data_IF_026831985443
#
_entry.id   IF_026831985443
#
_cell.length_a   1.000
_cell.length_b   1.000
_cell.length_c   1.000
_cell.angle_alpha   90.00
_cell.angle_beta   90.00
_cell.angle_gamma   90.00
#
_symmetry.space_group_name_H-M   'P 1'
#
loop_
_entity.id
_entity.type
_entity.pdbx_description
1 polymer ?
#
# COMPACT_ATOMS: atom_id res chain seq x y z
N UNK A 1 46.30 -5.17 15.77
CA UNK A 1 45.24 -4.68 15.72
C UNK A 1 44.47 -4.94 14.48
N UNK A 2 43.61 -5.96 13.89
CA UNK A 2 43.32 -6.33 12.32
C UNK A 2 42.19 -5.28 12.36
N UNK A 3 42.55 -4.51 11.46
CA UNK A 3 41.19 -4.62 10.41
C UNK A 3 40.22 -5.17 9.77
N UNK A 4 39.02 -5.43 10.92
CA UNK A 4 38.30 -6.15 10.10
C UNK A 4 37.46 -5.37 8.77
N UNK A 5 37.97 -5.32 7.54
CA UNK A 5 37.29 -4.84 6.86
C UNK A 5 35.60 -4.66 6.49
N UNK A 6 34.98 -3.71 6.66
CA UNK A 6 33.54 -2.82 6.59
C UNK A 6 32.72 -4.02 5.57
N UNK A 7 32.17 -4.38 6.15
CA UNK A 7 31.43 -5.68 5.65
C UNK A 7 30.55 -4.78 4.40
N UNK A 8 29.77 -3.67 4.71
CA UNK A 8 29.24 -2.43 3.40
C UNK A 8 30.47 -2.38 2.70
N UNK A 9 31.28 -2.57 2.47
CA UNK A 9 32.35 -2.31 1.33
C UNK A 9 32.50 -3.36 0.39
N UNK A 10 32.19 -4.77 1.20
CA UNK A 10 31.90 -5.84 0.42
C UNK A 10 31.23 -6.30 -0.20
N UNK A 11 29.47 -5.34 -0.16
CA UNK A 11 28.36 -5.68 -0.71
C UNK A 11 28.20 -4.62 -1.42
N UNK A 12 28.69 -3.14 -1.85
CA UNK A 12 28.92 -1.89 -2.47
C UNK A 12 29.83 -2.41 -3.61
N UNK A 13 30.71 -2.97 -3.56
CA UNK A 13 32.08 -2.93 -4.26
C UNK A 13 31.72 -3.90 -5.89
N UNK A 14 30.60 -4.82 -5.61
CA UNK A 14 30.09 -5.92 -6.84
C UNK A 14 29.51 -4.80 -7.88
N UNK A 15 30.22 -4.50 -9.21
CA UNK A 15 30.14 -4.14 -10.46
C UNK A 15 28.23 -4.35 -10.69
N UNK A 16 27.16 -3.67 -10.49
CA UNK A 16 26.21 -4.25 -11.02
C UNK A 16 26.18 -3.91 -12.57
N UNK A 17 25.64 -4.45 -12.70
CA UNK A 17 25.13 -4.66 -14.62
C UNK A 17 24.52 -3.67 -14.70
N UNK A 18 24.84 -2.78 -15.62
CA UNK A 18 24.35 -1.42 -16.03
C UNK A 18 23.04 -1.82 -17.27
N UNK A 19 21.89 -1.72 -16.72
CA UNK A 19 20.68 -1.88 -18.00
C UNK A 19 20.47 -0.57 -18.17
N UNK A 20 20.69 -0.44 -19.70
CA UNK A 20 20.07 0.98 -20.53
C UNK A 20 18.81 1.59 -20.20
N UNK A 21 18.95 2.90 -20.44
CA UNK A 21 17.40 3.34 -20.33
C UNK A 21 16.54 2.91 -21.35
N UNK A 22 15.34 2.94 -21.13
CA UNK A 22 14.50 2.23 -22.55
C UNK A 22 14.12 3.78 -22.97
N UNK A 23 14.02 3.49 -24.37
CA UNK A 23 13.96 4.89 -25.37
C UNK A 23 12.65 4.84 -25.05
N UNK A 24 12.11 6.41 -24.78
CA UNK A 24 10.52 6.61 -24.45
C UNK A 24 10.30 6.98 -25.72
N UNK A 25 10.95 7.12 -27.15
CA UNK A 25 10.25 7.95 -28.15
C UNK A 25 9.53 7.40 -28.71
N UNK A 26 7.54 7.86 -29.05
CA UNK A 26 6.71 7.73 -29.76
C UNK A 26 7.19 7.62 -31.11
N UNK A 27 7.67 6.48 -31.75
CA UNK A 27 7.62 6.92 -33.19
C UNK A 27 6.73 7.18 -33.84
N UNK A 28 7.01 8.17 -34.87
CA UNK A 28 6.52 8.99 -35.58
C UNK A 28 6.21 7.60 -36.66
N UNK A 29 5.04 7.07 -36.91
CA UNK A 29 5.10 6.19 -38.26
C UNK A 29 4.57 7.00 -39.12
N UNK A 30 5.34 7.46 -40.40
CA UNK A 30 4.84 7.71 -41.52
C UNK A 30 5.39 6.84 -42.27
N UNK A 31 4.19 5.94 -42.55
CA UNK A 31 4.22 5.12 -44.17
C UNK A 31 2.47 4.45 -43.95
N UNK A 32 1.85 5.12 -44.43
CA UNK A 32 1.11 4.46 -45.55
C UNK A 32 1.27 4.02 -46.93
N UNK A 33 0.88 3.28 -47.66
CA UNK A 33 -0.56 2.80 -47.62
C UNK A 33 -1.70 1.51 -47.90
N UNK A 34 -2.96 2.15 -47.27
CA UNK A 34 -4.50 1.06 -48.37
C UNK A 34 -5.26 1.50 -47.85
N UNK A 35 -6.11 1.60 -48.70
CA UNK A 35 -7.49 2.09 -48.70
C UNK A 35 -8.35 1.59 -47.74
N UNK A 36 -8.97 2.17 -46.77
CA UNK A 36 -10.94 1.53 -46.64
C UNK A 36 -11.36 3.18 -45.62
N UNK A 37 -12.47 3.80 -46.13
CA UNK A 37 -13.22 5.24 -45.55
C UNK A 37 -13.67 4.57 -44.36
N UNK A 38 -12.50 5.17 -43.08
CA UNK A 38 -13.38 5.06 -41.73
C UNK A 38 -14.05 6.27 -42.03
N UNK A 39 -14.90 6.17 -41.34
CA UNK A 39 -16.18 7.88 -41.27
C UNK A 39 -15.16 7.92 -40.13
N UNK A 40 -15.01 9.48 -40.42
CA UNK A 40 -14.77 10.41 -39.09
C UNK A 40 -15.82 10.28 -38.22
N UNK A 41 -15.72 9.86 -37.08
CA UNK A 41 -16.39 10.00 -36.25
C UNK A 41 -15.62 11.18 -35.46
N UNK A 42 -16.69 12.49 -35.87
CA UNK A 42 -15.85 13.65 -35.17
C UNK A 42 -16.04 13.08 -33.45
N UNK A 43 -14.86 13.45 -33.14
CA UNK A 43 -14.74 13.70 -31.60
C UNK A 43 -14.74 15.36 -31.64
N UNK A 44 -16.30 15.81 -31.97
CA UNK A 44 -16.15 17.04 -30.70
C UNK A 44 -16.33 17.12 -29.60
N UNK A 45 -14.68 17.86 -29.17
CA UNK A 45 -13.72 18.32 -28.29
C UNK A 45 -14.97 18.72 -27.26
N UNK A 46 -16.20 18.48 -27.04
CA UNK A 46 -16.86 19.19 -25.93
C UNK A 46 -16.05 19.90 -24.87
N UNK A 47 -16.07 21.28 -24.77
CA UNK A 47 -15.26 21.88 -23.72
C UNK A 47 -15.91 21.70 -22.50
N UNK A 48 -15.54 21.35 -21.34
CA UNK A 48 -16.24 20.99 -20.42
C UNK A 48 -16.48 22.26 -19.51
N UNK A 49 -17.88 22.01 -19.84
CA UNK A 49 -18.82 23.39 -19.32
C UNK A 49 -18.17 23.90 -17.81
N UNK A 50 -17.48 25.04 -17.38
CA UNK A 50 -16.65 25.76 -16.41
C UNK A 50 -17.54 25.64 -15.12
N UNK A 51 -19.01 25.88 -16.14
CA UNK A 51 -19.92 25.70 -14.59
C UNK A 51 -20.16 24.42 -13.86
N UNK A 52 -19.61 23.23 -15.09
CA UNK A 52 -20.20 21.97 -14.47
C UNK A 52 -18.84 21.88 -13.12
N UNK A 53 -17.64 21.85 -13.47
CA UNK A 53 -16.82 21.96 -12.94
C UNK A 53 -16.51 22.50 -12.18
N UNK A 54 -17.19 23.63 -11.58
CA UNK A 54 -17.04 24.73 -10.49
C UNK A 54 -17.97 23.86 -9.10
N UNK A 55 -19.13 23.38 -9.92
CA UNK A 55 -19.91 22.56 -8.87
C UNK A 55 -19.23 21.16 -8.50
N UNK A 56 -18.30 20.31 -9.53
CA UNK A 56 -17.75 19.18 -9.07
C UNK A 56 -16.73 19.95 -7.69
N UNK A 57 -16.14 20.81 -7.89
CA UNK A 57 -15.17 21.43 -7.05
C UNK A 57 -15.76 21.67 -5.61
N UNK A 58 -17.26 22.01 -5.87
CA UNK A 58 -17.54 22.69 -4.50
C UNK A 58 -17.67 21.31 -3.97
N UNK A 59 -18.12 20.51 -4.68
CA UNK A 59 -19.10 19.17 -4.00
C UNK A 59 -17.54 18.32 -3.26
N UNK A 60 -16.80 18.50 -4.25
CA UNK A 60 -15.42 17.39 -3.33
C UNK A 60 -14.74 18.19 -2.70
N UNK A 61 -15.11 19.47 -2.19
CA UNK A 61 -14.62 19.93 -1.14
C UNK A 61 -15.35 19.55 0.29
N UNK A 62 -16.66 19.46 0.01
CA UNK A 62 -17.26 18.53 1.47
C UNK A 62 -16.91 17.05 1.01
N UNK A 63 -16.13 16.61 0.73
CA UNK A 63 -15.90 14.70 0.86
C UNK A 63 -14.88 14.66 1.54
N UNK A 64 -14.51 13.49 2.36
CA UNK A 64 -13.42 12.78 3.01
C UNK A 64 -12.26 13.12 2.48
N UNK A 65 -11.32 13.30 2.48
CA UNK A 65 -10.12 13.59 1.83
C UNK A 65 -9.28 12.72 2.16
N UNK A 66 -9.03 11.95 1.49
CA UNK A 66 -7.96 10.33 1.26
C UNK A 66 -6.10 10.47 1.45
N UNK A 67 -5.95 10.02 3.08
CA UNK A 67 -5.06 10.30 3.59
C UNK A 67 -3.48 9.31 3.03
N UNK A 68 -2.12 9.92 3.91
CA UNK A 68 -1.04 8.75 3.48
C UNK A 68 -1.95 7.40 3.91
N UNK A 69 -1.28 6.39 2.81
CA UNK A 69 -1.60 4.83 3.16
C UNK A 69 -0.53 4.47 3.91
N UNK A 70 -1.13 3.64 4.80
CA UNK A 70 -1.03 3.19 6.41
C UNK A 70 -0.06 1.31 5.76
N UNK A 71 1.13 1.19 6.35
CA UNK A 71 1.81 -0.28 6.20
C UNK A 71 1.36 -0.69 7.31
N UNK A 72 0.16 -1.85 7.10
CA UNK A 72 -0.07 -2.69 8.35
C UNK A 72 0.15 -4.40 8.37
N UNK A 73 0.93 -4.54 9.75
CA UNK A 73 1.43 -5.99 9.43
C UNK A 73 0.47 -6.86 10.77
N UNK A 74 -1.06 -7.86 10.26
CA UNK A 74 -1.46 -8.43 10.56
C UNK A 74 -1.06 -9.52 11.28
N UNK A 75 -1.24 -10.55 12.34
CA UNK A 75 -1.06 -11.68 12.67
C UNK A 75 -1.71 -12.90 11.47
N UNK A 76 -1.35 -13.88 11.35
CA UNK A 76 -1.90 -14.97 10.44
C UNK A 76 -3.48 -15.36 10.99
N UNK A 77 -4.11 -15.35 9.55
CA UNK A 77 -5.62 -15.71 10.39
C UNK A 77 -6.55 -14.31 10.28
N UNK A 78 -5.84 -13.28 11.16
CA UNK A 78 -6.41 -11.84 11.15
C UNK A 78 -6.92 -11.19 10.27
N UNK A 79 -5.78 -11.73 9.56
CA UNK A 79 -5.62 -10.85 8.21
C UNK A 79 -6.65 -11.50 6.99
N UNK A 80 -6.90 -12.71 7.32
CA UNK A 80 -8.20 -13.32 6.41
C UNK A 80 -9.22 -13.46 6.88
N UNK A 81 -9.58 -13.30 8.22
CA UNK A 81 -11.34 -12.65 8.65
C UNK A 81 -11.40 -11.22 8.48
N UNK A 82 -10.58 -10.49 8.19
CA UNK A 82 -10.71 -9.06 7.75
C UNK A 82 -10.98 -8.86 6.44
N UNK A 83 -10.06 -9.66 6.01
CA UNK A 83 -10.30 -9.82 4.45
C UNK A 83 -12.07 -10.01 3.96
N UNK A 84 -12.28 -11.05 4.42
CA UNK A 84 -13.17 -12.14 4.65
C UNK A 84 -14.34 -10.76 4.74
N UNK A 85 -14.46 -10.71 5.68
CA UNK A 85 -15.39 -9.49 6.53
C UNK A 85 -15.76 -8.44 5.94
N UNK A 86 -14.94 -7.90 4.87
CA UNK A 86 -14.72 -6.42 4.23
C UNK A 86 -15.20 -7.04 2.78
N UNK A 87 -14.84 -7.98 2.34
CA UNK A 87 -15.18 -8.72 1.00
C UNK A 87 -17.11 -8.67 1.11
N UNK A 88 -17.20 -9.49 2.24
CA UNK A 88 -18.48 -9.42 2.42
C UNK A 88 -19.34 -8.61 2.63
N UNK A 89 -18.72 -6.90 2.53
CA UNK A 89 -19.82 -6.59 3.33
C UNK A 89 -19.74 -4.80 2.13
N UNK A 90 -19.04 -5.04 0.89
CA UNK A 90 -18.19 -4.28 0.00
C UNK A 90 -17.03 -3.18 0.80
N UNK A 91 -16.90 -3.59 1.58
CA UNK A 91 -16.14 -2.47 2.45
C UNK A 91 -14.55 -2.51 1.75
N UNK A 92 -13.99 -1.57 1.90
CA UNK A 92 -12.09 -2.01 2.74
C UNK A 92 -11.49 -1.59 4.02
N UNK A 93 -10.05 -2.56 4.02
CA UNK A 93 -9.77 -2.53 5.13
C UNK A 93 -9.39 -1.04 6.03
N UNK A 94 -9.22 0.03 5.38
CA UNK A 94 -8.97 1.62 5.67
C UNK A 94 -10.36 1.86 6.09
N UNK A 95 -11.48 1.54 5.18
CA UNK A 95 -12.50 2.13 5.71
C UNK A 95 -13.40 1.31 7.25
N UNK A 96 -12.92 0.33 6.98
CA UNK A 96 -12.97 -0.95 8.14
C UNK A 96 -12.37 0.07 9.37
N UNK A 97 -11.29 0.56 9.27
CA UNK A 97 -10.48 0.92 10.70
C UNK A 97 -11.00 2.40 10.76
N UNK A 98 -11.37 3.03 9.66
CA UNK A 98 -11.49 4.24 10.11
C UNK A 98 -13.18 4.77 11.22
N UNK A 99 -14.53 3.74 10.03
CA UNK A 99 -15.65 3.38 10.74
C UNK A 99 -15.25 2.63 12.41
N UNK A 100 -14.39 1.78 12.53
CA UNK A 100 -13.90 1.16 14.19
C UNK A 100 -13.42 2.20 15.22
N UNK A 101 -12.68 3.68 14.41
CA UNK A 101 -12.04 4.21 15.47
C UNK A 101 -13.13 5.52 15.57
N UNK A 102 -14.03 5.93 14.83
CA UNK A 102 -15.08 6.62 14.85
C UNK A 102 -16.44 6.29 15.74
N UNK A 103 -16.28 4.83 15.99
CA UNK A 103 -17.43 3.93 17.03
C UNK A 103 -16.85 4.16 18.22
N UNK A 104 -15.62 4.02 18.33
CA UNK A 104 -14.72 3.49 20.09
C UNK A 104 -14.94 4.85 20.69
N UNK A 105 -14.69 6.31 19.32
CA UNK A 105 -14.80 7.94 20.30
C UNK A 105 -15.96 8.03 20.21
N UNK A 106 -17.09 7.41 20.05
CA UNK A 106 -18.33 7.61 20.28
C UNK A 106 -18.99 6.62 21.10
N UNK A 107 -17.92 5.83 22.16
CA UNK A 107 -18.45 4.88 23.05
C UNK A 107 -16.92 4.51 23.80
N UNK A 108 -16.82 5.93 24.49
CA UNK A 108 -15.65 5.69 25.72
C UNK A 108 -15.30 4.26 26.67
N UNK A 109 -16.45 3.60 26.87
CA UNK A 109 -16.36 2.92 28.06
C UNK A 109 -15.77 1.21 27.33
N UNK A 110 -15.63 1.26 25.98
CA UNK A 110 -14.95 0.62 25.07
C UNK A 110 -13.64 0.61 25.01
N UNK A 111 -13.11 2.05 24.49
CA UNK A 111 -12.00 1.74 24.80
C UNK A 111 -11.10 1.15 25.15
N UNK A 112 -10.93 1.59 26.54
CA UNK A 112 -10.16 0.88 27.19
C UNK A 112 -9.60 -0.55 27.38
N UNK A 113 -10.64 -1.11 26.70
CA UNK A 113 -10.84 -2.91 26.58
C UNK A 113 -10.20 -2.72 25.23
N UNK A 114 -10.31 -2.52 23.95
CA UNK A 114 -9.63 -2.48 22.77
C UNK A 114 -7.86 -2.44 23.25
N UNK A 115 -7.91 -0.98 24.18
CA UNK A 115 -6.31 -0.84 24.27
C UNK A 115 -5.65 -1.82 25.18
N UNK A 116 -6.56 -2.63 25.70
CA UNK A 116 -5.80 -3.72 26.88
C UNK A 116 -5.57 -5.01 25.82
N UNK A 117 -6.54 -5.43 25.13
CA UNK A 117 -6.76 -5.99 24.53
C UNK A 117 -4.93 -6.14 23.65
N UNK A 118 -5.06 -4.65 22.70
CA UNK A 118 -3.95 -4.35 21.92
C UNK A 118 -2.87 -4.61 22.57
N UNK A 119 -2.29 -4.12 23.59
CA UNK A 119 -1.61 -4.24 24.83
C UNK A 119 -1.09 -5.46 24.75
N UNK A 120 -1.62 -6.71 25.16
CA UNK A 120 -1.78 -7.94 25.39
C UNK A 120 -1.28 -8.90 24.02
N UNK A 121 -1.61 -8.27 22.92
CA UNK A 121 -1.04 -8.92 21.64
C UNK A 121 0.49 -8.62 21.46
N UNK A 122 0.62 -6.90 21.39
CA UNK A 122 1.77 -6.30 21.59
C UNK A 122 2.55 -7.66 22.54
N UNK A 123 2.91 -7.79 23.66
CA UNK A 123 3.49 -8.40 24.60
C UNK A 123 4.27 -9.70 23.59
N UNK A 124 2.54 -10.35 23.84
CA UNK A 124 2.44 -11.84 22.75
C UNK A 124 4.09 -11.86 21.43
N UNK A 125 3.51 -11.09 20.72
CA UNK A 125 4.47 -10.54 19.44
C UNK A 125 5.65 -10.33 19.91
N UNK A 126 6.31 -9.76 20.53
CA UNK A 126 7.38 -9.61 21.44
C UNK A 126 8.14 -10.67 21.57
N UNK A 127 7.19 -11.47 22.09
CA UNK A 127 8.01 -12.82 23.00
C UNK A 127 8.12 -13.98 22.30
N UNK A 128 7.26 -13.81 21.07
CA UNK A 128 7.46 -14.73 19.76
C UNK A 128 8.55 -14.26 18.88
N UNK A 129 8.76 -13.48 18.80
CA UNK A 129 10.09 -12.59 17.78
C UNK A 129 10.91 -13.20 18.96
N UNK A 130 11.44 -12.99 20.16
CA UNK A 130 12.41 -13.75 20.91
C UNK A 130 12.50 -15.49 20.76
N UNK A 131 11.61 -15.49 20.70
CA UNK A 131 11.64 -17.36 20.61
C UNK A 131 12.15 -17.74 19.31
N UNK A 132 11.59 -17.04 18.39
CA UNK A 132 11.72 -17.08 17.33
C UNK A 132 13.57 -17.08 16.64
N UNK A 133 14.21 -16.08 17.74
CA UNK A 133 15.66 -15.76 17.40
C UNK A 133 16.17 -16.44 18.27
N UNK A 134 15.57 -17.07 19.57
CA UNK A 134 16.44 -18.03 20.71
C UNK A 134 16.58 -19.42 19.96
N UNK A 135 15.56 -19.84 19.53
CA UNK A 135 15.36 -20.97 18.48
C UNK A 135 16.31 -20.85 17.52
N UNK A 136 16.59 -20.31 16.38
CA UNK A 136 17.64 -20.11 15.43
C UNK A 136 19.02 -20.41 15.45
N UNK A 137 19.02 -19.63 16.97
CA UNK A 137 20.41 -19.65 17.63
C UNK A 137 20.66 -20.82 17.59
N UNK A 138 20.18 -21.49 18.40
CA UNK A 138 20.11 -23.11 19.27
C UNK A 138 20.42 -24.24 18.00
N UNK A 139 19.65 -23.88 16.90
CA UNK A 139 19.81 -24.88 15.87
C UNK A 139 21.12 -24.54 15.07
N UNK A 140 21.31 -23.02 15.00
CA UNK A 140 22.87 -23.10 14.65
C UNK A 140 23.86 -22.85 15.03
N UNK A 141 23.96 -23.08 16.69
CA UNK A 141 25.47 -23.23 17.18
C UNK A 141 25.26 -24.22 18.45
N UNK A 142 24.21 -24.83 18.33
CA UNK A 142 24.03 -25.91 19.73
C UNK A 142 24.19 -27.32 18.66
N UNK A 143 24.75 -27.60 17.78
CA UNK A 143 25.48 -28.86 16.75
C UNK A 143 26.96 -28.71 17.12
#
# INVERSE_FOLDING_TARGET
MSEASDIRSLLTSKSRAKVPPRDASLGSKSSLPKDEPLTEVDEEKAEPDIQEVSKLKAELDNLPTVGKRLAVHLEQGIRDDLMKLCDSNDITPEIFIEAAIAFLQDQPNKMPKVIANAKKRLAERKRAGLVRRTLAMMQKYGS
#
